data_IF_116662238363
#
_entry.id   IF_116662238363
#
_cell.length_a   1.000
_cell.length_b   1.000
_cell.length_c   1.000
_cell.angle_alpha   90.00
_cell.angle_beta   90.00
_cell.angle_gamma   90.00
#
_symmetry.space_group_name_H-M   'P 1'
#
loop_
_entity.id
_entity.type
_entity.pdbx_description
1 polymer ?
#
# COMPACT_ATOMS: atom_id res chain seq x y z
N UNK A 1 -6.89 29.87 -16.57
CA UNK A 1 -5.06 28.81 -17.03
C UNK A 1 -5.61 27.70 -17.68
N UNK A 2 -4.85 27.74 -18.39
CA UNK A 2 -5.01 26.77 -19.82
C UNK A 2 -4.09 25.26 -18.45
N UNK A 3 -4.65 24.54 -18.08
CA UNK A 3 -3.30 23.26 -17.40
C UNK A 3 -2.78 22.90 -19.19
N UNK A 4 -1.96 23.03 -19.49
CA UNK A 4 -1.29 22.42 -20.27
C UNK A 4 -0.71 20.84 -19.94
N UNK A 5 -1.15 19.95 -19.54
CA UNK A 5 -1.10 18.19 -19.29
C UNK A 5 -0.04 18.40 -20.45
N UNK A 6 1.64 18.06 -19.89
CA UNK A 6 2.76 17.94 -20.94
C UNK A 6 2.72 16.03 -20.17
N UNK A 7 1.76 15.35 -20.93
CA UNK A 7 2.29 13.69 -20.84
C UNK A 7 3.24 13.53 -21.43
N UNK A 8 4.42 12.61 -21.12
CA UNK A 8 5.70 12.35 -21.45
C UNK A 8 4.99 10.77 -22.53
N UNK A 9 4.55 10.86 -23.36
CA UNK A 9 4.36 9.33 -24.09
C UNK A 9 4.68 7.81 -23.52
N UNK A 10 6.25 7.98 -23.38
CA UNK A 10 6.49 7.09 -22.92
C UNK A 10 6.63 6.10 -21.61
N UNK A 11 5.98 7.05 -20.95
CA UNK A 11 5.53 7.18 -19.19
C UNK A 11 4.42 6.11 -19.16
N UNK A 12 3.35 7.10 -19.59
CA UNK A 12 2.00 6.35 -20.28
C UNK A 12 2.05 5.09 -21.16
N UNK A 13 3.16 4.61 -22.42
CA UNK A 13 2.94 3.47 -22.96
C UNK A 13 3.37 2.61 -21.37
N UNK A 14 4.44 2.92 -20.85
CA UNK A 14 4.72 1.76 -19.92
C UNK A 14 3.68 1.63 -18.65
N UNK A 15 3.47 2.55 -18.32
CA UNK A 15 1.75 2.56 -17.17
C UNK A 15 1.24 1.75 -18.06
N UNK A 16 0.72 1.33 -19.02
CA UNK A 16 -0.20 0.88 -19.82
C UNK A 16 0.34 -0.66 -19.88
N UNK A 17 1.40 -0.95 -21.16
CA UNK A 17 2.01 -2.05 -20.25
C UNK A 17 2.14 -3.31 -19.27
N UNK A 18 2.21 -2.12 -18.26
CA UNK A 18 2.67 -2.88 -17.05
C UNK A 18 0.80 -3.45 -16.82
N UNK A 19 0.24 -2.46 -16.41
CA UNK A 19 -1.30 -2.98 -16.35
C UNK A 19 -1.95 -3.52 -16.84
N UNK A 20 -1.86 -4.01 -18.59
CA UNK A 20 -2.39 -5.05 -19.26
C UNK A 20 -1.48 -6.71 -19.17
N UNK A 21 -0.27 -6.27 -18.48
CA UNK A 21 0.26 -7.24 -18.14
C UNK A 21 1.31 -7.52 -19.06
N UNK A 22 1.69 -7.05 -20.34
CA UNK A 22 2.27 -6.76 -21.38
C UNK A 22 4.13 -6.83 -20.89
N UNK A 23 4.47 -6.30 -19.81
CA UNK A 23 5.51 -6.15 -19.74
C UNK A 23 5.13 -6.64 -18.01
N UNK A 24 6.16 -7.53 -17.18
CA UNK A 24 6.18 -7.95 -16.02
C UNK A 24 7.19 -7.01 -15.12
N UNK A 25 6.70 -7.31 -14.11
CA UNK A 25 8.12 -6.93 -12.71
C UNK A 25 9.24 -7.80 -13.07
N UNK A 26 10.54 -7.18 -12.99
CA UNK A 26 11.36 -7.66 -13.00
C UNK A 26 12.31 -7.31 -12.09
N UNK A 27 12.13 -6.29 -11.31
CA UNK A 27 13.06 -5.58 -10.35
C UNK A 27 12.94 -6.97 -9.24
N UNK A 28 14.29 -6.35 -8.54
CA UNK A 28 14.77 -6.54 -6.68
C UNK A 28 14.70 -5.17 -6.14
N UNK A 29 14.74 -5.79 -4.75
CA UNK A 29 14.43 -5.18 -3.66
C UNK A 29 15.31 -3.49 -3.47
N UNK A 30 16.10 -3.83 -4.09
CA UNK A 30 17.61 -2.43 -4.48
C UNK A 30 17.00 -1.55 -5.22
N UNK A 31 15.89 -2.19 -6.48
CA UNK A 31 15.36 -0.63 -7.48
C UNK A 31 14.31 -0.29 -6.15
N UNK A 32 13.98 -0.21 -5.15
CA UNK A 32 13.06 0.48 -3.98
C UNK A 32 13.76 1.37 -2.94
N UNK A 33 14.86 1.63 -3.63
CA UNK A 33 15.85 2.69 -2.35
C UNK A 33 15.25 3.84 -2.90
N UNK A 34 14.23 4.56 -1.88
CA UNK A 34 14.05 5.51 -2.36
C UNK A 34 14.98 6.93 -1.96
N UNK A 35 15.21 7.57 -2.96
CA UNK A 35 16.19 8.86 -2.69
C UNK A 35 14.83 10.59 -3.02
N UNK A 36 15.43 11.09 -2.03
CA UNK A 36 14.65 12.44 -1.56
C UNK A 36 15.19 13.47 -2.92
N UNK A 37 15.58 12.84 -4.30
CA UNK A 37 15.87 13.35 -5.37
C UNK A 37 14.54 13.56 -5.70
N UNK A 38 13.80 14.81 -7.13
CA UNK A 38 13.23 15.34 -7.58
C UNK A 38 12.65 14.41 -8.67
N UNK A 39 14.08 13.64 -9.28
CA UNK A 39 13.55 12.31 -10.06
C UNK A 39 14.18 11.44 -9.82
N UNK A 40 13.19 10.95 -8.74
CA UNK A 40 13.74 9.71 -8.41
C UNK A 40 13.49 8.39 -9.10
N UNK A 41 13.98 7.15 -9.53
CA UNK A 41 13.72 6.39 -10.53
C UNK A 41 13.06 5.51 -9.60
N UNK A 42 13.52 5.12 -8.18
CA UNK A 42 12.55 4.59 -7.64
C UNK A 42 11.35 4.38 -7.01
N UNK A 43 10.94 5.52 -6.95
CA UNK A 43 9.69 6.66 -7.30
C UNK A 43 8.34 6.29 -8.44
N UNK A 44 9.61 5.76 -9.82
CA UNK A 44 8.55 5.33 -10.84
C UNK A 44 8.62 4.48 -10.63
N UNK A 45 9.66 3.24 -10.33
CA UNK A 45 9.02 1.77 -10.57
C UNK A 45 8.58 1.54 -9.19
N UNK A 46 8.39 2.03 -8.22
CA UNK A 46 7.21 2.09 -7.82
C UNK A 46 5.66 2.14 -8.18
N UNK A 47 5.62 3.31 -8.91
CA UNK A 47 4.48 3.59 -9.50
C UNK A 47 4.32 2.53 -10.71
N UNK A 48 5.24 2.14 -11.17
CA UNK A 48 4.97 0.79 -12.27
C UNK A 48 4.30 -0.71 -11.37
N UNK A 49 5.37 -0.72 -10.40
CA UNK A 49 4.77 -1.85 -9.73
C UNK A 49 3.54 -2.03 -9.23
N UNK A 50 2.60 -0.77 -8.32
CA UNK A 50 1.69 -0.09 -7.78
C UNK A 50 0.45 -0.67 -9.20
N UNK A 51 1.10 -0.73 -10.79
CA UNK A 51 0.12 -0.67 -11.73
C UNK A 51 0.11 -1.89 -11.99
N UNK A 52 1.35 -2.59 -12.01
CA UNK A 52 1.23 -4.10 -12.33
C UNK A 52 0.59 -4.69 -11.22
N UNK A 53 0.17 -4.68 -10.15
CA UNK A 53 0.13 -5.66 -9.03
C UNK A 53 -1.69 -5.01 -9.02
N UNK A 54 -2.04 -4.01 -9.84
CA UNK A 54 -3.46 -3.36 -9.64
C UNK A 54 -4.26 -4.58 -11.20
N UNK A 55 -3.60 -4.43 -12.27
CA UNK A 55 -3.67 -5.22 -13.19
C UNK A 55 -4.15 -6.27 -12.91
N UNK A 56 -2.77 -7.36 -12.04
CA UNK A 56 -2.59 -8.61 -12.06
C UNK A 56 -3.81 -9.06 -10.91
N UNK A 57 -4.42 -7.69 -10.12
CA UNK A 57 -5.06 -8.41 -8.96
C UNK A 57 -6.80 -8.55 -9.29
N UNK A 58 -6.69 -7.43 -10.53
CA UNK A 58 -7.95 -7.91 -11.48
C UNK A 58 -7.97 -8.80 -12.18
N UNK A 59 -7.33 -9.10 -12.93
CA UNK A 59 -6.98 -10.58 -13.48
C UNK A 59 -7.42 -11.76 -12.52
N UNK A 60 -6.68 -11.94 -11.36
CA UNK A 60 -6.68 -12.97 -10.55
C UNK A 60 -7.93 -13.52 -9.51
N UNK A 61 -8.32 -11.86 -9.06
CA UNK A 61 -8.87 -12.00 -7.69
C UNK A 61 -10.96 -11.94 -8.46
N UNK A 62 -10.81 -11.21 -9.54
CA UNK A 62 -12.38 -10.87 -10.01
C UNK A 62 -13.26 -9.05 -9.24
N UNK A 63 -11.80 -9.19 -7.98
CA UNK A 63 -12.33 -7.90 -7.50
C UNK A 63 -12.58 -6.73 -8.10
N UNK A 64 -13.76 -6.25 -7.93
CA UNK A 64 -14.28 -4.77 -8.52
C UNK A 64 -13.09 -3.89 -9.23
N UNK A 65 -12.52 -3.29 -10.00
CA UNK A 65 -11.49 -2.64 -10.49
C UNK A 65 -11.54 -1.21 -9.38
N UNK A 66 -12.71 -0.56 -9.14
CA UNK A 66 -12.92 0.32 -8.34
C UNK A 66 -12.11 0.21 -7.06
N UNK A 67 -12.23 -0.94 -5.82
CA UNK A 67 -11.69 -1.07 -4.78
C UNK A 67 -9.72 -1.24 -5.50
N UNK A 68 -10.05 -2.25 -5.97
CA UNK A 68 -8.41 -2.28 -6.74
C UNK A 68 -7.44 -0.87 -6.55
N UNK A 69 -8.21 0.43 -7.25
CA UNK A 69 -7.92 1.33 -7.54
C UNK A 69 -7.83 2.05 -6.18
N UNK A 70 -8.65 2.13 -5.03
CA UNK A 70 -8.74 2.32 -4.00
C UNK A 70 -7.54 2.21 -3.22
N UNK A 71 -7.51 0.76 -3.05
CA UNK A 71 -6.10 0.11 -2.33
C UNK A 71 -5.03 0.34 -2.84
N UNK A 72 -4.69 0.58 -4.28
CA UNK A 72 -3.43 1.14 -4.72
C UNK A 72 -3.06 1.80 -4.66
N UNK A 73 -4.06 3.26 -4.51
CA UNK A 73 -3.79 4.66 -4.43
C UNK A 73 -3.57 4.89 -2.46
N UNK A 74 -3.98 3.71 -1.98
CA UNK A 74 -3.53 4.39 -0.18
C UNK A 74 -2.64 3.22 0.07
N UNK A 75 -1.97 1.79 -0.68
CA UNK A 75 -1.12 1.16 -0.08
C UNK A 75 0.15 2.17 -0.73
N UNK A 76 0.22 3.03 -1.81
CA UNK A 76 1.38 3.57 -2.73
C UNK A 76 1.58 5.14 -1.16
N UNK A 77 0.29 5.87 -0.97
CA UNK A 77 0.24 6.74 -0.14
C UNK A 77 0.70 6.32 1.33
N UNK A 78 0.23 5.06 1.52
CA UNK A 78 0.93 4.45 2.98
C UNK A 78 2.71 3.99 2.96
N UNK A 79 3.39 3.61 2.14
CA UNK A 79 3.93 2.55 1.66
C UNK A 79 4.91 4.31 1.51
N UNK A 80 4.84 5.59 0.56
CA UNK A 80 5.52 6.72 0.40
C UNK A 80 5.88 7.17 2.30
N UNK A 81 5.20 7.38 3.17
CA UNK A 81 4.28 7.95 4.09
C UNK A 81 5.60 7.63 5.38
N UNK A 82 5.23 6.25 5.18
CA UNK A 82 5.87 5.31 5.72
C UNK A 82 7.63 5.14 5.70
N UNK A 83 7.80 5.67 4.30
CA UNK A 83 9.21 5.58 3.68
C UNK A 83 10.32 7.44 4.51
N UNK A 84 9.24 7.87 4.73
CA UNK A 84 9.42 9.50 4.67
C UNK A 84 9.52 9.45 6.17
N UNK A 85 8.82 8.44 7.12
CA UNK A 85 9.01 8.05 8.77
C UNK A 85 7.95 9.38 9.70
N UNK A 86 6.83 9.50 8.46
CA UNK A 86 5.79 10.30 8.68
C UNK A 86 4.63 9.66 9.79
N UNK A 87 5.16 8.64 9.14
CA UNK A 87 3.82 7.89 10.53
C UNK A 87 4.92 6.86 11.91
N UNK A 88 5.80 7.38 12.06
CA UNK A 88 6.13 7.23 13.33
C UNK A 88 5.66 8.58 14.55
N UNK A 89 4.79 8.24 15.30
CA UNK A 89 3.73 7.82 16.82
C UNK A 89 4.70 8.97 17.97
N UNK A 90 5.53 9.99 17.24
CA UNK A 90 5.90 10.71 18.22
C UNK A 90 5.91 12.35 17.97
N UNK A 91 4.87 12.82 19.30
CA UNK A 91 4.75 14.24 18.69
C UNK A 91 5.63 15.25 19.90
N UNK A 92 6.96 15.64 18.95
CA UNK A 92 7.86 16.33 19.78
C UNK A 92 8.78 17.73 18.99
N UNK A 93 9.06 18.37 19.34
CA UNK A 93 10.06 19.52 18.63
C UNK A 93 11.29 19.17 18.14
N UNK A 94 11.99 17.99 18.59
CA UNK A 94 12.87 16.72 17.88
C UNK A 94 12.57 16.38 16.90
N UNK A 95 11.81 16.60 16.29
CA UNK A 95 11.51 16.02 14.92
C UNK A 95 12.42 16.35 13.44
N UNK A 96 13.03 17.46 13.91
CA UNK A 96 14.23 17.82 13.05
C UNK A 96 15.23 17.34 12.49
N UNK A 97 16.27 16.88 14.20
CA UNK A 97 17.20 16.77 14.42
C UNK A 97 17.08 14.79 14.52
N UNK A 98 15.53 14.29 14.54
CA UNK A 98 15.72 12.94 14.36
C UNK A 98 16.02 12.26 12.82
N UNK A 99 15.33 13.30 11.54
CA UNK A 99 15.40 12.74 10.55
C UNK A 99 16.70 12.58 10.03
N UNK A 100 17.71 12.88 10.41
CA UNK A 100 19.11 12.73 10.09
C UNK A 100 19.91 11.27 10.23
N UNK A 101 18.87 10.78 11.59
CA UNK A 101 19.75 9.97 12.28
C UNK A 101 18.93 8.37 12.34
N UNK A 102 17.74 9.07 11.56
CA UNK A 102 17.06 7.32 11.99
C UNK A 102 16.85 6.25 10.54
N UNK A 103 17.63 7.23 9.44
CA UNK A 103 17.86 6.25 8.54
C UNK A 103 18.72 5.06 8.97
N UNK A 104 19.13 4.17 9.90
CA UNK A 104 19.61 3.42 10.80
C UNK A 104 19.51 2.49 11.44
N UNK A 105 17.56 2.62 11.71
CA UNK A 105 16.92 1.65 12.31
C UNK A 105 16.50 0.58 11.43
N UNK A 106 17.14 -0.51 11.69
CA UNK A 106 17.34 -1.71 11.12
C UNK A 106 15.64 -2.19 10.31
N UNK A 107 15.66 -2.10 8.96
CA UNK A 107 15.02 -3.74 8.16
C UNK A 107 14.04 -3.64 8.38
N UNK A 108 13.05 -3.03 8.54
CA UNK A 108 11.63 -2.62 8.03
C UNK A 108 11.86 -3.17 6.73
N UNK A 109 11.20 -4.40 5.94
CA UNK A 109 10.90 -4.78 4.45
C UNK A 109 10.40 -3.64 4.14
N UNK A 110 10.97 -2.92 2.76
CA UNK A 110 10.46 -1.32 2.16
C UNK A 110 9.30 -1.70 1.54
N UNK A 111 8.58 -2.73 1.60
CA UNK A 111 7.18 -2.84 0.44
C UNK A 111 6.13 -3.92 1.32
N UNK A 112 6.64 -3.74 2.69
CA UNK A 112 5.32 -4.06 3.47
C UNK A 112 5.32 -3.77 4.50
N UNK A 113 3.62 -3.97 4.63
CA UNK A 113 3.53 -2.85 5.98
C UNK A 113 3.75 -3.48 6.88
N UNK A 114 4.18 -2.58 8.17
CA UNK A 114 4.15 -2.95 9.57
C UNK A 114 2.67 -2.92 9.83
N UNK A 115 2.72 -3.70 11.29
CA UNK A 115 1.21 -3.37 11.83
C UNK A 115 1.21 -2.27 12.57
N UNK A 116 2.47 -1.67 13.45
CA UNK A 116 2.17 -0.28 13.64
C UNK A 116 2.23 0.88 12.84
N UNK A 117 2.75 1.32 11.83
CA UNK A 117 2.01 1.98 11.34
C UNK A 117 1.08 2.56 10.27
N UNK A 118 0.87 0.62 9.85
CA UNK A 118 -0.51 0.40 9.11
C UNK A 118 -1.67 0.56 10.05
N UNK A 119 -1.32 0.16 11.25
CA UNK A 119 -3.01 0.94 12.12
C UNK A 119 -2.98 2.56 12.14
N UNK A 120 -1.83 3.04 13.06
CA UNK A 120 -1.86 4.34 12.55
C UNK A 120 -2.50 5.19 11.85
N UNK A 121 -1.96 5.43 10.23
CA UNK A 121 -2.52 4.59 9.05
C UNK A 121 -3.65 5.18 8.56
N UNK A 122 -4.66 3.50 8.84
CA UNK A 122 -6.06 2.98 8.70
C UNK A 122 -6.65 3.83 9.87
N UNK A 123 -6.19 4.69 11.17
CA UNK A 123 -7.22 5.14 11.76
C UNK A 123 -6.96 6.66 11.65
N UNK A 124 -6.43 7.37 10.49
CA UNK A 124 -6.01 8.73 10.44
C UNK A 124 -7.08 8.81 8.86
N UNK A 125 -7.01 7.55 8.13
CA UNK A 125 -8.43 7.06 7.35
C UNK A 125 -9.98 7.32 7.83
N UNK A 126 -9.87 6.79 8.94
CA UNK A 126 -11.08 6.43 9.89
C UNK A 126 -11.78 7.65 10.67
N UNK A 127 -10.77 8.90 10.88
CA UNK A 127 -10.58 9.85 11.67
C UNK A 127 -12.16 10.46 11.39
N UNK A 128 -13.02 11.14 12.48
CA UNK A 128 -13.68 11.98 12.03
C UNK A 128 -13.86 12.97 11.29
N UNK A 129 -12.51 13.40 10.80
CA UNK A 129 -12.57 14.55 9.69
C UNK A 129 -12.31 14.30 8.30
N UNK A 130 -11.81 12.90 8.14
CA UNK A 130 -11.25 12.50 6.40
C UNK A 130 -12.54 11.63 6.20
N UNK A 131 -13.36 10.36 7.45
CA UNK A 131 -14.23 9.67 6.95
C UNK A 131 -13.76 8.60 5.72
N UNK A 132 -13.00 8.35 5.41
CA UNK A 132 -12.55 7.44 4.34
C UNK A 132 -12.51 5.82 4.53
N UNK A 133 -13.65 5.27 4.85
CA UNK A 133 -13.75 4.05 5.28
C UNK A 133 -13.58 3.37 4.24
N UNK A 134 -14.06 3.54 3.10
CA UNK A 134 -14.23 2.15 1.85
C UNK A 134 -12.35 2.28 1.61
N UNK A 135 -11.95 3.52 1.67
CA UNK A 135 -10.51 3.45 1.33
C UNK A 135 -9.58 2.99 1.82
N UNK A 136 -9.63 2.29 3.71
CA UNK A 136 -9.30 1.96 4.87
C UNK A 136 -9.25 0.40 4.68
N UNK A 137 -10.66 -0.04 4.35
CA UNK A 137 -11.28 -1.02 3.89
C UNK A 137 -10.48 -1.42 2.98
N UNK A 138 -11.02 -0.84 1.46
CA UNK A 138 -10.25 -1.59 0.33
C UNK A 138 -8.38 -1.68 0.46
N UNK A 139 -8.31 -0.95 1.44
CA UNK A 139 -6.89 -1.14 1.11
C UNK A 139 -6.36 -2.36 2.12
N UNK A 140 -6.93 -2.13 3.43
CA UNK A 140 -6.71 -3.95 4.35
C UNK A 140 -6.77 -4.80 3.99
N UNK A 141 -7.89 -5.16 3.14
CA UNK A 141 -8.89 -6.71 2.39
C UNK A 141 -7.45 -6.69 1.20
N UNK A 142 -7.24 -5.81 0.37
CA UNK A 142 -6.21 -6.14 -0.71
C UNK A 142 -4.35 -6.55 0.31
N UNK A 143 -4.44 -6.48 1.08
CA UNK A 143 -3.15 -6.22 1.80
C UNK A 143 -2.49 -7.83 1.16
N UNK A 144 -3.42 -8.65 1.49
CA UNK A 144 -3.23 -10.72 1.14
C UNK A 144 -2.86 -10.47 -0.09
N UNK A 145 -3.65 -9.46 -1.03
CA UNK A 145 -2.87 -9.71 -2.92
C UNK A 145 -1.69 -9.20 -3.15
N UNK A 146 -1.23 -8.16 -2.21
CA UNK A 146 -0.13 -7.35 -2.31
C UNK A 146 0.70 -8.35 -2.30
N UNK A 147 0.66 -8.25 -0.90
CA UNK A 147 2.07 -9.63 -0.39
C UNK A 147 2.40 -10.80 -1.27
N UNK A 148 1.28 -11.63 -1.63
CA UNK A 148 1.15 -12.69 -2.57
C UNK A 148 1.54 -12.26 -3.87
N UNK A 149 1.10 -10.64 -4.14
CA UNK A 149 1.90 -10.23 -5.43
C UNK A 149 3.48 -10.42 -5.72
N UNK A 150 3.97 -9.22 -3.98
CA UNK A 150 5.42 -9.69 -3.69
C UNK A 150 6.06 -10.77 -3.87
N UNK A 151 5.72 -11.78 -3.12
CA UNK A 151 6.02 -12.90 -3.49
C UNK A 151 6.63 -14.11 -4.94
N UNK A 152 5.20 -13.55 -5.58
CA UNK A 152 5.10 -14.20 -6.64
C UNK A 152 6.46 -14.03 -7.53
N UNK A 153 6.77 -12.49 -7.18
CA UNK A 153 7.82 -11.66 -8.26
C UNK A 153 9.15 -11.68 -7.61
N UNK A 154 9.16 -12.71 -6.51
CA UNK A 154 10.28 -12.86 -5.43
C UNK A 154 10.94 -11.30 -5.37
N UNK A 155 10.01 -10.57 -4.80
CA UNK A 155 10.53 -9.35 -3.82
C UNK A 155 10.38 -9.71 -2.49
N UNK A 156 9.33 -10.82 -2.12
CA UNK A 156 9.36 -11.02 -0.56
C UNK A 156 9.12 -12.78 -1.17
N UNK A 157 9.70 -13.01 0.16
CA UNK A 157 9.75 -14.78 0.87
C UNK A 157 8.40 -15.06 1.16
N UNK A 158 7.79 -16.25 1.09
CA UNK A 158 6.67 -16.97 1.84
C UNK A 158 6.73 -16.94 3.26
N UNK A 159 7.69 -17.23 4.02
CA UNK A 159 8.11 -16.82 5.62
C UNK A 159 7.64 -15.36 5.72
N UNK A 160 8.31 -14.46 5.10
CA UNK A 160 8.13 -12.78 5.42
C UNK A 160 6.49 -12.54 5.04
N UNK A 161 5.90 -13.45 4.06
CA UNK A 161 4.90 -13.13 3.61
C UNK A 161 3.63 -13.45 4.87
N UNK A 162 3.70 -14.40 5.21
CA UNK A 162 3.24 -15.60 6.89
C UNK A 162 3.28 -14.84 7.77
N UNK A 163 4.41 -14.09 8.01
CA UNK A 163 5.37 -13.14 9.51
C UNK A 163 4.37 -11.85 9.17
N UNK A 164 4.13 -11.25 7.78
CA UNK A 164 3.37 -9.63 7.77
C UNK A 164 2.21 -9.63 7.74
N UNK A 165 1.43 -11.26 7.63
CA UNK A 165 0.24 -10.79 7.83
C UNK A 165 -0.16 -11.66 9.15
N UNK A 166 0.69 -12.52 9.61
CA UNK A 166 -0.07 -12.54 10.99
C UNK A 166 0.41 -11.26 12.22
N UNK A 167 1.61 -10.49 12.13
CA UNK A 167 1.42 -9.56 12.60
C UNK A 167 0.36 -8.68 12.15
N UNK A 168 -0.07 -8.12 10.82
CA UNK A 168 -1.45 -7.46 10.92
C UNK A 168 -2.84 -7.60 11.12
N UNK A 169 -2.73 -8.85 11.76
CA UNK A 169 -4.04 -10.07 11.74
C UNK A 169 -4.95 -9.16 13.41
N UNK A 170 -3.97 -8.34 14.11
CA UNK A 170 -5.11 -8.05 15.22
C UNK A 170 -6.11 -6.66 14.64
N UNK A 171 -5.44 -6.03 13.70
CA UNK A 171 -6.21 -5.32 13.40
C UNK A 171 -8.00 -5.23 12.30
N UNK A 172 -7.72 -6.59 12.09
CA UNK A 172 -9.04 -6.97 11.38
C UNK A 172 -10.24 -7.07 12.63
N UNK A 173 -9.96 -7.48 13.82
CA UNK A 173 -11.05 -7.15 14.65
C UNK A 173 -11.11 -5.83 15.02
N UNK A 174 -10.25 -4.70 15.06
CA UNK A 174 -10.98 -3.53 14.85
C UNK A 174 -11.34 -2.85 13.87
N UNK A 175 -10.77 -3.14 12.82
CA UNK A 175 -12.00 -2.72 11.81
C UNK A 175 -13.49 -3.45 11.59
N UNK A 176 -13.30 -4.66 12.08
CA UNK A 176 -14.86 -5.24 12.18
C UNK A 176 -15.65 -4.66 13.19
N UNK A 177 -14.86 -4.62 14.43
CA UNK A 177 -15.91 -3.73 14.91
C UNK A 177 -16.34 -2.32 15.05
N UNK A 178 -15.41 -1.58 13.91
CA UNK A 178 -15.88 -0.07 13.55
C UNK A 178 -16.42 -0.36 12.45
N UNK A 179 -16.78 -1.39 11.82
CA UNK A 179 -17.79 -1.51 10.77
C UNK A 179 -18.98 -1.22 11.32
N UNK A 180 -18.96 -2.51 11.91
CA UNK A 180 -20.25 -3.11 12.77
C UNK A 180 -21.03 -1.63 13.49
N UNK A 181 -20.24 -0.95 14.45
CA UNK A 181 -20.62 0.27 15.09
C UNK A 181 -20.56 1.71 14.61
N UNK A 182 -19.94 1.55 13.82
CA UNK A 182 -20.08 2.63 12.48
C UNK A 182 -20.25 3.13 10.98
N UNK A 183 -20.46 1.81 10.56
CA UNK A 183 -20.61 1.75 9.17
C UNK A 183 -21.93 0.60 9.33
N UNK A 184 -22.84 0.85 8.03
CA UNK A 184 -24.21 0.08 8.17
C UNK A 184 -23.94 -0.30 6.28
N UNK A 185 -22.80 -0.84 6.26
CA UNK A 185 -22.66 -1.91 5.09
C UNK A 185 -22.15 -3.03 5.35
N UNK A 186 -23.23 -4.29 5.46
CA UNK A 186 -22.73 -5.59 5.61
C UNK A 186 -22.13 -6.41 4.50
N UNK A 187 -21.63 -5.63 3.86
CA UNK A 187 -20.49 -6.39 2.66
C UNK A 187 -19.37 -6.21 3.33
N UNK A 188 -18.88 -4.89 4.21
CA UNK A 188 -17.66 -4.95 4.93
C UNK A 188 -17.53 -6.05 5.90
N UNK A 189 -18.18 -6.03 6.87
CA UNK A 189 -17.88 -7.42 7.76
C UNK A 189 -17.74 -8.92 6.98
N UNK A 190 -18.71 -9.40 5.70
CA UNK A 190 -18.51 -10.09 5.16
C UNK A 190 -16.97 -10.22 4.67
N UNK A 191 -16.75 -9.11 3.91
CA UNK A 191 -15.27 -9.38 2.88
C UNK A 191 -13.76 -9.35 4.22
N UNK A 192 -14.34 -9.19 5.56
CA UNK A 192 -13.75 -8.86 6.46
C UNK A 192 -13.12 -10.44 7.16
N UNK A 193 -14.17 -11.26 7.23
CA UNK A 193 -14.32 -12.05 8.10
C UNK A 193 -13.62 -13.35 6.99
N UNK A 194 -13.85 -13.40 5.91
CA UNK A 194 -12.37 -14.06 4.61
C UNK A 194 -11.57 -13.83 4.48
N UNK A 195 -10.95 -12.77 5.29
CA UNK A 195 -9.50 -12.47 5.31
C UNK A 195 -8.85 -13.02 6.24
N UNK A 196 -7.61 -13.85 5.72
CA UNK A 196 -6.71 -13.24 4.71
C UNK A 196 -6.94 -13.84 3.46
N UNK A 197 -7.95 -14.87 3.22
CA UNK A 197 -8.18 -15.61 1.94
C UNK A 197 -8.84 -14.91 1.10
N UNK A 198 -7.87 -14.59 -0.15
CA UNK A 198 -8.45 -13.68 -1.56
C UNK A 198 -9.45 -14.65 -1.71
N UNK A 199 -10.68 -14.29 -2.09
CA UNK A 199 -11.62 -14.57 -3.02
C UNK A 199 -11.67 -14.67 -4.43
#
# INVERSE_FOLDING_TARGET
>A
AEYELTLEPKILADQLDYRMGRKRPSWTLADFEFSHKKKDPAQQRFSYLLTAFAGEAHAETGIASTKIELAREELGRYLVQRHAGELDDAPTPRRQRRKQKRATAQSAHPLCPDAKTLDFFLARLLGFLSFQHYEAFALFELLPAWLRFLARHGLLDEAARQHTLQEISYIKGELKTFAENQVNDPALAVNLAGWPDER
#
